data_IF_308252145490
#
_entry.id   IF_308252145490
#
_cell.length_a   1.000
_cell.length_b   1.000
_cell.length_c   1.000
_cell.angle_alpha   90.00
_cell.angle_beta   90.00
_cell.angle_gamma   90.00
#
_symmetry.space_group_name_H-M   'P 1'
#
loop_
_entity.id
_entity.type
_entity.pdbx_description
1 polymer ?
#
# COMPACT_ATOMS: atom_id res chain seq x y z
N UNK A 1 -4.79 11.29 -13.99
CA UNK A 1 -5.39 10.17 -14.09
C UNK A 1 -6.86 10.10 -13.26
N UNK A 2 -7.66 9.68 -13.79
CA UNK A 2 -9.31 9.20 -13.29
C UNK A 2 -8.83 9.15 -11.37
N UNK A 3 -9.36 9.82 -10.84
CA UNK A 3 -8.89 9.97 -9.29
C UNK A 3 -9.45 8.11 -9.05
N UNK A 4 -8.26 7.45 -8.78
CA UNK A 4 -8.24 5.99 -8.32
C UNK A 4 -9.58 5.70 -7.22
N UNK A 5 -9.88 6.69 -6.47
CA UNK A 5 -10.89 6.75 -5.75
C UNK A 5 -11.84 6.55 -6.44
N UNK A 6 -12.73 6.50 -7.62
CA UNK A 6 -13.92 6.56 -8.46
C UNK A 6 -13.73 5.11 -9.24
N UNK A 7 -12.43 4.24 -9.39
CA UNK A 7 -12.45 3.07 -9.55
C UNK A 7 -12.60 2.21 -8.08
N UNK A 8 -12.29 2.84 -7.42
CA UNK A 8 -12.26 1.72 -5.89
C UNK A 8 -13.89 1.82 -5.11
N UNK A 9 -14.90 3.23 -5.25
CA UNK A 9 -15.67 3.00 -4.86
C UNK A 9 -16.79 2.24 -4.98
N UNK A 10 -16.59 1.76 -6.32
CA UNK A 10 -17.84 0.25 -6.19
C UNK A 10 -17.26 -1.03 -5.74
N UNK A 11 -16.17 -1.14 -5.22
CA UNK A 11 -15.34 -2.90 -4.51
C UNK A 11 -15.86 -3.10 -3.70
N UNK A 12 -16.46 -3.91 -3.25
CA UNK A 12 -17.14 -4.62 -2.27
C UNK A 12 -16.34 -5.42 -1.18
N UNK A 13 -14.94 -5.51 -1.79
CA UNK A 13 -14.16 -6.40 -0.93
C UNK A 13 -13.35 -6.16 -0.07
N UNK A 14 -13.19 -6.82 1.40
CA UNK A 14 -13.13 -6.03 2.61
C UNK A 14 -11.92 -6.17 2.67
N UNK A 15 -10.97 -4.87 3.00
CA UNK A 15 -10.02 -5.09 4.08
C UNK A 15 -9.76 -5.99 5.18
N UNK A 16 -8.95 -6.49 5.75
CA UNK A 16 -9.05 -7.33 7.06
C UNK A 16 -9.35 -7.05 7.97
N UNK A 17 -8.75 -5.34 8.44
CA UNK A 17 -9.04 -4.72 9.27
C UNK A 17 -10.23 -3.24 9.06
N UNK A 18 -10.13 -2.65 8.15
CA UNK A 18 -11.10 -1.41 7.79
C UNK A 18 -12.15 -2.10 7.19
N UNK A 19 -12.82 -2.92 6.76
CA UNK A 19 -14.00 -3.39 6.54
C UNK A 19 -14.22 -2.86 4.73
N UNK A 20 -15.10 -2.83 3.47
CA UNK A 20 -14.98 -2.75 2.53
C UNK A 20 -14.10 -1.24 1.82
N UNK A 21 -13.73 -1.96 0.82
CA UNK A 21 -12.54 -0.63 0.41
C UNK A 21 -13.28 0.40 -0.46
N UNK A 22 -13.98 0.06 -1.24
CA UNK A 22 -15.24 1.51 -1.77
C UNK A 22 -15.77 2.37 0.02
N UNK A 23 -16.38 1.31 0.85
CA UNK A 23 -16.63 2.19 1.82
C UNK A 23 -15.38 3.32 2.79
N UNK A 24 -14.01 2.89 2.82
CA UNK A 24 -12.98 3.56 3.01
C UNK A 24 -13.04 4.48 2.26
N UNK A 25 -12.87 4.31 0.73
CA UNK A 25 -12.52 5.27 -0.11
C UNK A 25 -13.59 6.41 -0.24
N UNK A 26 -14.98 6.84 -0.03
CA UNK A 26 -15.45 7.04 0.50
C UNK A 26 -16.17 8.25 1.62
N UNK A 27 -15.53 7.56 2.80
CA UNK A 27 -15.40 8.58 3.93
C UNK A 27 -13.88 9.10 4.78
N UNK A 28 -13.78 10.11 4.85
CA UNK A 28 -12.02 10.33 5.88
C UNK A 28 -11.92 9.13 6.37
N UNK A 29 -10.77 9.35 6.54
CA UNK A 29 -9.51 8.04 7.24
C UNK A 29 -9.46 8.16 8.70
N UNK A 30 -9.78 7.04 9.24
CA UNK A 30 -9.76 7.12 10.62
C UNK A 30 -8.74 6.97 11.25
N UNK A 31 -8.34 7.19 12.36
CA UNK A 31 -7.11 7.25 13.10
C UNK A 31 -5.82 6.74 12.38
N UNK A 32 -6.11 5.43 12.26
CA UNK A 32 -5.27 4.59 12.20
C UNK A 32 -4.78 4.54 10.50
N UNK A 33 -5.45 5.05 9.50
CA UNK A 33 -5.02 5.43 8.49
C UNK A 33 -4.57 6.27 8.04
N UNK A 34 -5.08 7.50 8.81
CA UNK A 34 -4.44 8.99 9.24
C UNK A 34 -2.70 8.70 9.49
N UNK A 35 -2.72 8.22 10.72
CA UNK A 35 -0.80 7.88 10.72
C UNK A 35 -0.63 7.10 10.11
N UNK A 36 -1.09 5.92 9.30
CA UNK A 36 -0.06 5.42 8.07
C UNK A 36 -0.28 6.14 7.21
N UNK A 37 -0.97 7.23 6.70
CA UNK A 37 -0.63 8.05 5.86
C UNK A 37 0.44 9.38 6.21
N UNK A 38 0.24 9.55 7.47
CA UNK A 38 1.16 11.05 8.04
C UNK A 38 2.33 10.40 8.41
N UNK A 39 3.03 8.56 8.64
CA UNK A 39 3.97 7.87 8.58
C UNK A 39 4.78 8.21 6.97
N UNK A 40 4.02 7.65 5.90
CA UNK A 40 4.37 7.50 4.94
C UNK A 40 4.61 9.13 4.03
N UNK A 41 3.88 10.07 4.38
CA UNK A 41 4.15 11.57 4.37
C UNK A 41 5.68 11.53 4.78
N UNK A 42 5.27 11.77 5.62
CA UNK A 42 6.96 12.10 6.49
C UNK A 42 8.27 10.98 5.80
N UNK A 43 8.32 9.90 5.37
CA UNK A 43 9.10 9.04 4.68
C UNK A 43 9.44 9.56 2.98
N UNK A 44 8.29 10.18 2.76
CA UNK A 44 8.28 10.59 1.46
C UNK A 44 9.17 11.86 1.07
N UNK A 45 9.30 12.84 2.76
CA UNK A 45 9.96 13.81 3.11
C UNK A 45 11.52 14.28 3.15
N UNK A 46 11.81 12.53 3.35
CA UNK A 46 13.41 12.20 3.82
C UNK A 46 13.29 11.86 5.44
N UNK A 47 12.38 11.92 5.91
CA UNK A 47 12.19 11.55 7.79
C UNK A 47 12.73 9.57 7.63
N UNK A 48 13.53 9.30 8.95
CA UNK A 48 13.03 8.13 9.44
C UNK A 48 12.27 7.70 9.91
N UNK A 49 11.35 6.54 9.80
CA UNK A 49 10.06 6.58 10.27
C UNK A 49 9.72 4.87 10.66
N UNK A 50 10.19 4.55 12.02
CA UNK A 50 9.30 3.62 12.93
C UNK A 50 8.09 2.83 12.39
N UNK A 51 7.64 1.58 11.76
CA UNK A 51 6.89 1.27 11.29
C UNK A 51 6.66 -0.66 12.01
N UNK A 52 7.46 -0.20 13.91
CA UNK A 52 6.77 -1.35 14.58
C UNK A 52 5.43 -1.27 15.21
N UNK A 53 4.83 0.18 15.40
CA UNK A 53 3.08 -0.23 15.54
C UNK A 53 2.02 -0.21 14.85
N UNK A 54 2.49 -0.60 13.27
CA UNK A 54 1.79 -0.96 12.15
C UNK A 54 1.90 -2.10 11.60
N UNK A 55 3.06 -3.34 11.75
CA UNK A 55 3.62 -4.21 11.20
C UNK A 55 3.08 -5.66 12.08
N UNK A 56 2.14 -6.04 11.16
CA UNK A 56 2.00 -7.95 11.80
C UNK A 56 0.42 -7.34 12.11
N UNK A 57 -0.04 -6.45 11.88
CA UNK A 57 -1.65 -6.12 12.69
C UNK A 57 -2.50 -6.77 10.90
N UNK A 58 -2.94 -7.17 11.67
CA UNK A 58 -4.51 -7.94 10.65
C UNK A 58 -4.33 -9.67 10.56
N UNK A 59 -5.27 -10.06 10.30
CA UNK A 59 -5.75 -11.73 9.77
C UNK A 59 -4.20 -12.42 9.11
N UNK A 60 -4.50 -13.40 9.44
CA UNK A 60 -3.41 -13.91 8.35
C UNK A 60 -1.77 -14.34 8.11
N UNK A 61 -1.54 -14.45 7.08
CA UNK A 61 0.42 -15.06 6.84
C UNK A 61 0.60 -13.21 6.16
N UNK A 62 -0.50 -12.43 5.60
CA UNK A 62 -0.05 -11.42 4.97
C UNK A 62 -0.79 -10.68 5.65
N UNK A 63 -0.43 -9.68 7.13
CA UNK A 63 -1.48 -9.02 8.45
C UNK A 63 -1.35 -7.32 7.31
N UNK A 64 -3.06 -7.65 7.58
CA UNK A 64 -3.57 -6.10 6.44
C UNK A 64 -3.17 -5.11 6.31
N UNK A 65 -2.10 -4.73 7.62
CA UNK A 65 -1.26 -3.22 7.42
C UNK A 65 0.27 -3.36 6.98
N UNK A 66 0.48 -4.47 6.53
CA UNK A 66 1.86 -4.71 5.93
C UNK A 66 1.44 -4.77 4.37
N UNK A 67 0.08 -5.75 3.88
CA UNK A 67 -0.67 -5.66 2.76
C UNK A 67 -0.56 -3.64 2.19
N UNK A 68 -0.77 -3.46 3.24
CA UNK A 68 -1.03 -1.92 3.06
C UNK A 68 0.44 -0.97 2.89
N UNK A 69 1.39 -1.36 3.62
CA UNK A 69 2.97 -0.96 3.60
C UNK A 69 3.08 -1.31 2.06
N UNK A 70 2.94 -2.34 1.55
CA UNK A 70 3.84 -2.92 0.00
C UNK A 70 2.58 -1.94 -0.64
N UNK A 71 1.34 -1.60 -0.87
CA UNK A 71 0.82 -1.06 -1.56
C UNK A 71 1.23 0.26 -1.71
N UNK A 72 1.62 0.72 -0.56
CA UNK A 72 2.13 2.36 -0.63
C UNK A 72 3.61 2.04 -0.96
N UNK A 73 4.61 1.08 -0.88
CA UNK A 73 5.50 1.51 -1.38
C UNK A 73 5.78 1.10 -3.00
N UNK A 74 4.65 0.14 -3.20
CA UNK A 74 4.26 0.05 -4.82
C UNK A 74 4.44 1.33 -5.62
N UNK A 75 3.05 2.16 -4.86
CA UNK A 75 3.27 3.11 -6.01
C UNK A 75 4.10 4.89 -5.46
N UNK A 76 4.82 4.48 -4.46
CA UNK A 76 6.35 5.31 -4.58
C UNK A 76 7.30 4.70 -5.53
N UNK A 77 7.58 3.44 -5.93
CA UNK A 77 8.29 3.25 -7.09
C UNK A 77 7.72 3.63 -8.44
N UNK A 78 6.93 3.61 -8.56
CA UNK A 78 5.79 3.89 -9.80
C UNK A 78 5.41 5.44 -10.11
N UNK A 79 5.76 6.33 -9.30
CA UNK A 79 5.29 7.62 -9.41
C UNK A 79 6.56 8.52 -9.95
N UNK A 80 6.62 9.02 -10.88
CA UNK A 80 7.66 9.74 -11.37
C UNK A 80 8.19 10.76 -10.69
N UNK A 81 7.13 11.59 -9.40
CA UNK A 81 7.67 12.42 -8.96
C UNK A 81 8.27 12.05 -7.57
N UNK A 82 8.10 10.87 -7.51
CA UNK A 82 9.05 10.46 -6.19
C UNK A 82 10.34 9.69 -6.69
N UNK A 83 11.52 10.38 -5.79
CA UNK A 83 13.20 9.77 -6.34
C UNK A 83 13.47 8.94 -5.21
N UNK A 84 12.58 7.56 -4.93
CA UNK A 84 12.69 6.30 -4.01
C UNK A 84 14.11 6.36 -3.59
N UNK A 85 15.22 6.41 -4.26
CA UNK A 85 16.86 6.06 -4.57
C UNK A 85 17.67 7.50 -3.92
N UNK A 86 17.01 8.51 -3.30
CA UNK A 86 17.34 9.77 -2.94
C UNK A 86 16.32 9.76 -1.45
N UNK A 87 15.74 8.73 -1.01
CA UNK A 87 14.89 8.82 0.46
C UNK A 87 16.15 7.50 1.08
N UNK A 88 15.42 7.84 2.51
CA UNK A 88 15.87 6.90 3.87
C UNK A 88 15.60 5.54 3.14
N UNK A 89 16.24 4.40 3.58
CA UNK A 89 15.04 2.78 3.37
C UNK A 89 14.36 3.16 3.86
N UNK A 90 13.36 2.26 3.74
CA UNK A 90 11.62 2.27 4.10
C UNK A 90 11.67 2.29 5.98
N UNK A 91 12.21 0.76 6.02
CA UNK A 91 12.17 0.51 7.67
C UNK A 91 13.87 0.67 8.01
N UNK A 92 14.33 1.42 7.94
CA UNK A 92 15.40 2.00 8.22
C UNK A 92 15.53 1.88 10.00
N UNK A 93 14.74 2.55 10.27
CA UNK A 93 14.33 2.81 11.75
C UNK A 93 13.05 1.86 12.68
N UNK A 94 12.67 0.53 11.86
CA UNK A 94 12.61 -0.16 12.35
C UNK A 94 13.00 -1.52 12.88
N UNK A 95 12.32 -2.07 13.88
CA UNK A 95 13.02 -3.50 14.56
C UNK A 95 12.93 -4.48 13.30
N UNK A 96 13.57 -5.87 13.17
CA UNK A 96 13.92 -6.80 12.30
C UNK A 96 12.37 -7.28 11.69
N UNK A 97 12.12 -7.33 10.53
CA UNK A 97 10.92 -7.63 10.39
C UNK A 97 10.28 -9.09 10.80
N UNK A 98 11.20 -9.97 10.45
CA UNK A 98 11.19 -10.94 11.52
C UNK A 98 10.47 -11.43 12.95
N UNK A 99 10.95 -10.25 13.62
CA UNK A 99 10.07 -9.85 14.76
C UNK A 99 8.71 -9.10 14.94
N UNK A 100 8.22 -8.75 14.04
CA UNK A 100 6.96 -7.99 13.78
C UNK A 100 5.98 -9.01 13.30
N UNK A 101 5.90 -9.73 12.12
CA UNK A 101 5.12 -9.83 11.11
C UNK A 101 5.53 -11.50 10.89
N UNK A 102 4.75 -12.06 10.24
CA UNK A 102 4.92 -13.37 9.51
C UNK A 102 5.89 -13.58 8.77
N UNK A 103 6.58 -14.74 8.75
CA UNK A 103 7.86 -14.71 7.97
C UNK A 103 7.68 -14.93 6.07
N UNK A 104 6.40 -14.73 5.81
CA UNK A 104 6.33 -14.63 4.67
C UNK A 104 6.25 -13.26 4.20
N UNK A 105 5.58 -12.49 4.79
CA UNK A 105 5.34 -10.86 4.90
C UNK A 105 6.75 -10.26 5.00
N UNK A 106 7.52 -10.87 5.69
CA UNK A 106 8.35 -10.40 5.70
C UNK A 106 9.74 -10.28 4.22
N UNK A 107 9.31 -11.38 3.77
CA UNK A 107 9.83 -11.05 2.70
C UNK A 107 9.44 -10.18 1.44
N UNK A 108 8.02 -10.02 1.94
CA UNK A 108 7.21 -9.61 0.59
C UNK A 108 7.87 -8.04 1.14
N UNK A 109 7.93 -7.61 2.02
CA UNK A 109 8.27 -6.19 2.67
C UNK A 109 9.89 -5.66 2.26
N UNK A 110 10.60 -7.24 2.30
CA UNK A 110 11.76 -6.88 2.19
C UNK A 110 12.09 -6.77 0.60
N UNK A 111 11.93 -7.64 -0.17
CA UNK A 111 11.89 -7.46 -1.96
C UNK A 111 10.90 -5.81 -2.22
N UNK A 112 10.04 -5.50 -1.70
CA UNK A 112 9.33 -4.09 -1.95
C UNK A 112 10.17 -3.23 -1.65
N UNK A 113 10.96 -3.27 -0.37
CA UNK A 113 12.08 -1.96 -0.14
C UNK A 113 12.77 -1.60 -1.18
N UNK A 114 13.20 -2.79 -2.33
CA UNK A 114 13.87 -2.99 -3.41
C UNK A 114 13.76 -2.35 -4.66
N UNK A 115 12.06 -2.76 -4.51
CA UNK A 115 11.48 -2.07 -5.80
C UNK A 115 11.22 -3.51 -6.41
N UNK A 116 10.97 -4.54 -5.49
CA UNK A 116 10.58 -6.01 -6.23
C UNK A 116 9.51 -6.53 -5.83
N UNK A 117 8.34 -6.50 -6.94
CA UNK A 117 6.70 -6.68 -6.42
C UNK A 117 6.64 -8.51 -7.28
N UNK A 118 5.46 -8.60 -6.46
CA UNK A 118 5.06 -10.04 -7.33
C UNK A 118 3.99 -9.69 -8.49
N UNK A 119 3.90 -10.46 -9.61
CA UNK A 119 3.51 -10.24 -11.21
C UNK A 119 2.38 -9.22 -11.12
N UNK A 120 1.26 -10.09 -10.32
CA UNK A 120 0.11 -9.02 -10.13
C UNK A 120 -0.10 -7.56 -9.89
N UNK A 121 0.86 -6.97 -9.40
CA UNK A 121 1.26 -5.91 -9.22
C UNK A 121 2.02 -4.60 -9.67
N UNK A 122 2.79 -5.73 -10.98
CA UNK A 122 3.40 -5.29 -12.35
C UNK A 122 1.70 -4.96 -13.47
N UNK A 123 1.16 -5.64 -12.82
CA UNK A 123 -0.29 -5.36 -14.42
C UNK A 123 -1.06 -4.12 -13.70
N UNK A 124 -1.09 -4.05 -12.01
CA UNK A 124 -1.97 -2.61 -11.58
C UNK A 124 -0.95 -1.99 -11.97
N UNK A 125 0.56 -1.88 -12.04
CA UNK A 125 1.51 -1.00 -12.57
C UNK A 125 0.96 -0.23 -13.80
N UNK A 126 0.93 -1.18 -14.62
CA UNK A 126 0.49 -1.06 -16.06
C UNK A 126 -0.97 -0.65 -15.88
N UNK A 127 -1.57 -1.19 -15.26
CA UNK A 127 -3.01 -0.27 -15.35
C UNK A 127 -3.25 0.97 -14.89
N UNK A 128 -1.99 1.29 -14.31
CA UNK A 128 -2.15 2.62 -13.71
C UNK A 128 -1.83 3.55 -14.33
N UNK A 129 -1.43 3.42 -15.65
CA UNK A 129 -0.54 4.46 -16.74
C UNK A 129 -1.78 4.10 -17.89
N UNK A 130 -3.10 3.11 -17.53
CA UNK A 130 -3.49 2.65 -18.91
C UNK A 130 -5.34 2.53 -18.28
N UNK A 131 -5.64 3.81 -18.65
CA UNK A 131 -6.84 4.38 -17.37
C UNK A 131 -7.88 2.78 -18.17
N UNK A 132 -7.94 2.47 -19.27
CA UNK A 132 -8.96 1.28 -19.85
C UNK A 132 -8.62 -0.37 -19.33
N UNK A 133 -7.36 -0.51 -18.91
CA UNK A 133 -6.79 -1.45 -18.08
C UNK A 133 -6.93 -1.69 -16.34
N UNK A 134 -7.20 -0.74 -16.34
CA UNK A 134 -7.45 -0.44 -14.48
C UNK A 134 -8.23 -1.17 -13.76
N UNK A 135 -9.51 -1.25 -14.33
CA UNK A 135 -10.40 -2.42 -13.71
C UNK A 135 -10.26 -3.85 -13.72
N UNK A 136 -9.62 -3.91 -14.96
CA UNK A 136 -8.95 -5.89 -14.60
C UNK A 136 -8.01 -6.28 -13.96
N UNK A 137 -7.12 -4.95 -13.79
CA UNK A 137 -5.84 -4.81 -12.88
C UNK A 137 -6.03 -5.17 -11.58
N UNK A 138 -7.54 -4.30 -11.16
CA UNK A 138 -7.92 -4.26 -9.95
C UNK A 138 -8.29 -5.44 -9.48
N UNK A 139 -9.21 -6.29 -10.73
CA UNK A 139 -10.11 -7.18 -10.13
C UNK A 139 -9.09 -8.39 -10.18
N UNK A 140 -7.74 -8.09 -10.77
CA UNK A 140 -6.12 -9.47 -10.66
C UNK A 140 -6.01 -9.18 -9.15
N UNK A 141 -5.70 -8.27 -9.13
CA UNK A 141 -5.12 -7.93 -7.65
C UNK A 141 -6.26 -8.49 -6.63
N UNK A 142 -7.51 -8.18 -6.76
CA UNK A 142 -8.09 -8.41 -5.67
C UNK A 142 -8.69 -9.82 -5.73
N UNK A 143 -7.77 -11.00 -6.86
CA UNK A 143 -8.11 -12.40 -6.16
C UNK A 143 -6.68 -12.87 -6.02
N UNK A 144 -5.98 -11.93 -4.80
CA UNK A 144 -4.61 -12.06 -4.02
C UNK A 144 -5.77 -12.15 -2.57
N UNK A 145 -5.15 -13.62 -2.07
CA UNK A 145 -5.64 -13.58 -0.84
C UNK A 145 -6.84 -13.61 -0.35
N UNK A 146 -7.50 -14.25 0.77
CA UNK A 146 -9.09 -13.30 1.29
C UNK A 146 -9.02 -12.05 1.26
N UNK A 147 -8.12 -10.94 1.98
CA UNK A 147 -7.91 -9.92 2.78
C UNK A 147 -7.15 -9.16 1.64
N UNK A 148 -5.72 -9.78 1.13
CA UNK A 148 -4.48 -9.01 0.69
C UNK A 148 -4.58 -8.27 -0.07
N UNK A 149 -5.11 -8.68 -1.32
CA UNK A 149 -5.86 -7.83 -2.53
C UNK A 149 -6.49 -6.33 -2.35
N UNK A 150 -7.48 -6.46 -1.19
CA UNK A 150 -8.35 -5.10 -0.81
C UNK A 150 -6.79 -4.42 0.04
N UNK A 151 -6.45 -4.70 1.26
CA UNK A 151 -5.11 -4.46 1.64
C UNK A 151 -4.14 -3.76 1.02
N UNK A 152 -3.59 -3.99 -0.28
CA UNK A 152 -2.55 -3.67 -1.01
C UNK A 152 -2.92 -2.56 -2.02
N UNK A 153 -4.61 -2.83 -2.35
CA UNK A 153 -5.55 -1.49 -2.97
C UNK A 153 -5.64 -0.27 -2.09
N UNK A 154 -5.90 -0.47 -0.82
CA UNK A 154 -6.03 0.70 0.15
C UNK A 154 -4.35 1.14 0.31
N UNK A 155 -3.63 0.39 0.42
CA UNK A 155 -1.94 1.16 0.33
C UNK A 155 -1.86 1.66 -1.03
N UNK A 156 -1.73 1.69 -1.95
CA UNK A 156 -2.26 2.14 -3.23
C UNK A 156 -2.43 3.51 -3.64
N UNK A 157 -3.90 3.43 -2.47
CA UNK A 157 -4.75 4.69 -2.72
C UNK A 157 -4.20 5.38 -1.44
N UNK A 158 -3.81 5.33 -0.80
CA UNK A 158 -3.33 5.98 0.18
C UNK A 158 -2.32 6.80 0.02
N UNK A 159 -1.38 5.81 -0.85
CA UNK A 159 0.42 6.35 -1.12
C UNK A 159 0.25 7.58 -2.28
N UNK A 160 -1.49 7.44 -3.04
CA UNK A 160 -1.48 8.13 -3.90
C UNK A 160 -2.10 9.50 -3.54
N UNK A 161 -2.76 9.26 -2.63
CA UNK A 161 -3.43 10.91 -1.82
C UNK A 161 -2.35 11.08 -1.14
N UNK A 162 -1.45 10.68 -0.45
CA UNK A 162 -0.25 10.87 0.32
C UNK A 162 1.09 11.84 -0.59
N UNK A 163 1.17 11.21 -1.76
CA UNK A 163 2.09 11.76 -3.28
C UNK A 163 1.47 13.03 -3.58
N UNK A 164 -0.17 13.01 -4.09
CA UNK A 164 -0.55 14.20 -4.42
C UNK A 164 -0.73 15.44 -3.15
N UNK A 165 -0.71 15.05 -2.10
CA UNK A 165 -0.84 16.61 -1.18
C UNK A 165 0.67 16.79 -1.07
N UNK A 166 1.60 16.22 -1.86
CA UNK A 166 2.94 16.71 -1.54
C UNK A 166 3.46 17.07 -2.58
N UNK A 167 3.00 17.09 -4.01
CA UNK A 167 3.16 17.37 -5.21
C UNK A 167 2.11 17.89 -6.04
#
# INVERSE_FOLDING_TARGET
>A
MQPLTGVLLPVTAPCGLFGPLGQIVARPLNPELTTLSRCFSRWLQGDEVDWRSVLGKGPGLTPSNDDTLLGMLLIAYLDNRVEVAALQPFFKRTAALGELTSRVSAHYLHYAEQGIFATPLHGLAQGLSMPERLSSAIDEVLRLGHFSGADTLLGVWLGVIAINALY
#
